data_IF_901730414639
#
_entry.id   IF_901730414639
#
_cell.length_a   1.000
_cell.length_b   1.000
_cell.length_c   1.000
_cell.angle_alpha   90.00
_cell.angle_beta   90.00
_cell.angle_gamma   90.00
#
_symmetry.space_group_name_H-M   'P 1'
#
loop_
_entity.id
_entity.type
_entity.pdbx_description
1 polymer ?
#
# COMPACT_ATOMS: atom_id res chain seq x y z
N UNK A 1 -12.18 5.08 -20.73
CA UNK A 1 -12.09 4.24 -19.44
C UNK A 1 -13.40 4.62 -18.52
N UNK A 2 -13.63 3.03 -18.32
CA UNK A 2 -15.26 2.59 -17.62
C UNK A 2 -15.08 3.56 -16.26
N UNK A 3 -15.50 3.97 -15.49
CA UNK A 3 -15.71 4.65 -14.48
C UNK A 3 -15.55 3.83 -13.32
N UNK A 4 -14.70 3.88 -12.23
CA UNK A 4 -13.78 2.83 -11.24
C UNK A 4 -15.05 2.31 -10.30
N UNK A 5 -16.40 2.89 -10.22
CA UNK A 5 -17.19 2.49 -9.59
C UNK A 5 -18.42 1.65 -10.12
N UNK A 6 -18.54 1.43 -11.32
CA UNK A 6 -18.92 0.89 -12.57
C UNK A 6 -17.97 -0.01 -12.41
N UNK A 7 -16.97 -0.28 -12.69
CA UNK A 7 -15.47 -1.64 -12.83
C UNK A 7 -15.83 -2.25 -10.95
N UNK A 8 -15.85 -1.92 -10.02
CA UNK A 8 -16.30 -2.04 -9.00
C UNK A 8 -17.06 -3.23 -9.04
N UNK A 9 -18.51 -2.02 -9.19
CA UNK A 9 -20.01 -3.21 -9.00
C UNK A 9 -20.19 -4.40 -10.37
N UNK A 10 -19.24 -4.19 -11.32
CA UNK A 10 -19.09 -5.57 -11.69
C UNK A 10 -18.18 -6.56 -11.22
N UNK A 11 -16.93 -6.65 -10.54
CA UNK A 11 -16.33 -7.20 -9.87
C UNK A 11 -17.06 -7.84 -9.18
N UNK A 12 -18.25 -6.99 -8.18
CA UNK A 12 -18.72 -7.79 -7.32
C UNK A 12 -19.79 -8.97 -7.52
N UNK A 13 -20.19 -8.48 -8.81
CA UNK A 13 -21.12 -9.62 -9.57
C UNK A 13 -20.35 -10.98 -9.66
N UNK A 14 -19.03 -11.02 -10.23
CA UNK A 14 -17.90 -11.86 -11.11
C UNK A 14 -17.66 -12.39 -9.49
N UNK A 15 -17.47 -12.11 -8.33
CA UNK A 15 -16.40 -12.68 -6.73
C UNK A 15 -17.26 -13.93 -6.62
N UNK A 16 -18.54 -14.71 -7.12
CA UNK A 16 -19.28 -15.74 -6.20
C UNK A 16 -18.95 -17.10 -7.82
N UNK A 17 -18.71 -16.32 -9.09
CA UNK A 17 -18.25 -17.07 -10.04
C UNK A 17 -17.30 -17.33 -10.95
N UNK A 18 -16.85 -16.35 -10.69
CA UNK A 18 -15.55 -16.02 -11.71
C UNK A 18 -14.65 -15.34 -10.80
N UNK A 19 -13.37 -15.51 -9.33
CA UNK A 19 -12.81 -15.02 -8.93
C UNK A 19 -11.38 -14.28 -9.58
N UNK A 20 -10.96 -15.08 -10.60
CA UNK A 20 -9.77 -14.90 -11.18
C UNK A 20 -10.67 -13.71 -12.28
N UNK A 21 -11.53 -13.67 -12.36
CA UNK A 21 -12.51 -12.75 -13.66
C UNK A 21 -12.59 -11.18 -12.40
N UNK A 22 -12.99 -11.70 -11.39
CA UNK A 22 -13.25 -9.97 -10.27
C UNK A 22 -12.14 -10.11 -9.79
N UNK A 23 -11.09 -10.37 -9.96
CA UNK A 23 -9.64 -10.13 -9.26
C UNK A 23 -9.12 -8.95 -10.57
N UNK A 24 -9.13 -9.59 -11.33
CA UNK A 24 -8.60 -8.62 -12.52
C UNK A 24 -9.85 -7.16 -13.02
N UNK A 25 -10.89 -7.57 -12.67
CA UNK A 25 -11.73 -6.23 -12.68
C UNK A 25 -11.46 -5.07 -11.97
N UNK A 26 -11.16 -5.82 -10.56
CA UNK A 26 -10.71 -4.87 -9.74
C UNK A 26 -9.62 -4.39 -9.43
N UNK A 27 -8.60 -4.87 -10.24
CA UNK A 27 -7.46 -4.58 -10.61
C UNK A 27 -7.53 -3.45 -11.64
N UNK A 28 -8.46 -3.37 -12.94
CA UNK A 28 -8.59 -2.06 -13.66
C UNK A 28 -9.54 -0.80 -12.66
N UNK A 29 -10.66 -1.47 -11.80
CA UNK A 29 -11.23 -0.24 -10.94
C UNK A 29 -10.12 0.53 -10.50
N UNK A 30 -8.88 0.16 -9.68
CA UNK A 30 -7.65 0.43 -8.89
C UNK A 30 -7.01 2.13 -9.67
N UNK A 31 -6.53 1.26 -10.78
CA UNK A 31 -5.88 2.00 -11.71
C UNK A 31 -6.86 3.25 -12.29
N UNK A 32 -8.16 3.00 -12.54
CA UNK A 32 -9.39 3.75 -12.80
C UNK A 32 -8.95 5.10 -11.81
N UNK A 33 -9.48 4.57 -10.52
CA UNK A 33 -9.63 5.14 -9.22
C UNK A 33 -8.27 6.27 -9.39
N UNK A 34 -6.65 5.54 -9.41
CA UNK A 34 -5.80 6.29 -8.81
C UNK A 34 -5.60 7.88 -10.26
N UNK A 35 -6.01 6.85 -11.63
CA UNK A 35 -5.95 8.16 -12.76
C UNK A 35 -6.77 9.48 -12.29
N UNK A 36 -8.20 9.08 -11.87
CA UNK A 36 -8.78 10.10 -11.49
C UNK A 36 -8.37 11.08 -10.22
N UNK A 37 -8.41 10.17 -9.40
CA UNK A 37 -7.01 10.99 -8.29
C UNK A 37 -5.96 11.42 -8.58
N UNK A 38 -5.22 10.99 -9.22
CA UNK A 38 -3.85 12.03 -10.38
C UNK A 38 -4.70 13.25 -10.74
N UNK A 39 -5.69 13.26 -11.28
CA UNK A 39 -6.18 14.53 -12.29
C UNK A 39 -6.50 15.80 -10.86
N UNK A 40 -6.58 15.03 -10.03
CA UNK A 40 -7.76 15.79 -8.87
C UNK A 40 -6.24 16.70 -7.94
N UNK A 41 -5.34 16.02 -8.34
CA UNK A 41 -4.28 16.68 -7.53
C UNK A 41 -3.38 18.06 -8.12
N UNK A 42 -4.04 17.95 -9.01
CA UNK A 42 -3.80 19.73 -9.57
C UNK A 42 -4.08 20.74 -8.60
N UNK A 43 -5.17 20.32 -7.99
CA UNK A 43 -5.93 21.59 -7.23
C UNK A 43 -5.10 21.56 -5.34
N UNK A 44 -4.26 21.91 -5.40
CA UNK A 44 -3.41 22.59 -3.81
C UNK A 44 -3.96 21.39 -2.90
N UNK A 45 -5.41 21.76 -2.12
CA UNK A 45 -6.18 20.99 -0.80
C UNK A 45 -6.11 19.77 -1.45
N UNK A 46 -6.13 19.12 -2.30
CA UNK A 46 -6.06 17.91 -2.91
C UNK A 46 -5.26 17.46 -2.41
N UNK A 47 -3.87 18.32 -2.96
CA UNK A 47 -2.69 18.06 -2.66
C UNK A 47 -2.15 17.38 -1.66
N UNK A 48 -2.41 18.26 -0.62
CA UNK A 48 -2.12 18.73 1.12
C UNK A 48 -2.63 17.51 1.74
N UNK A 49 -4.41 17.07 1.34
CA UNK A 49 -4.98 15.81 1.96
C UNK A 49 -4.19 14.35 1.77
N UNK A 50 -3.79 14.48 0.39
CA UNK A 50 -3.35 12.94 -0.11
C UNK A 50 -1.58 13.16 0.60
N UNK A 51 -1.01 14.41 0.99
CA UNK A 51 0.20 14.45 1.53
C UNK A 51 -0.18 13.83 3.20
N UNK A 52 -1.25 14.27 3.44
CA UNK A 52 -1.18 14.26 4.91
C UNK A 52 -1.58 12.94 5.70
N UNK A 53 -2.87 12.23 4.58
CA UNK A 53 -2.85 10.92 4.50
C UNK A 53 -1.60 9.92 4.57
N UNK A 54 -1.02 10.24 3.40
CA UNK A 54 0.86 9.36 3.20
C UNK A 54 1.27 9.68 4.79
N UNK A 55 1.49 11.00 4.97
CA UNK A 55 2.45 11.06 6.60
C UNK A 55 1.87 10.33 7.56
N UNK A 56 0.27 10.15 7.34
CA UNK A 56 -0.07 9.56 8.64
C UNK A 56 -0.17 8.11 8.94
N UNK A 57 -0.52 7.25 7.02
CA UNK A 57 0.10 5.92 7.27
C UNK A 57 1.81 5.94 7.45
N UNK A 58 2.54 6.39 7.21
CA UNK A 58 3.85 6.34 7.47
C UNK A 58 4.35 6.12 8.70
N UNK A 59 3.20 7.03 9.52
CA UNK A 59 3.47 7.33 10.95
C UNK A 59 2.92 5.81 11.93
N UNK A 60 1.86 5.36 11.26
CA UNK A 60 1.49 4.61 11.66
C UNK A 60 1.76 3.07 11.79
N UNK A 61 2.34 3.25 10.29
CA UNK A 61 3.21 1.54 10.17
C UNK A 61 4.92 2.06 11.30
N UNK A 62 5.20 3.01 11.33
CA UNK A 62 6.14 3.06 12.21
C UNK A 62 5.29 2.44 13.94
N UNK A 63 4.59 3.30 14.17
CA UNK A 63 4.11 3.44 15.58
C UNK A 63 4.06 1.44 15.82
N UNK A 64 3.36 0.77 14.50
CA UNK A 64 3.22 -0.60 14.91
C UNK A 64 4.71 -1.48 14.80
N UNK A 65 5.48 -0.74 14.04
CA UNK A 65 7.35 -1.53 14.17
C UNK A 65 8.17 -1.43 15.87
N UNK A 66 7.51 -0.04 15.96
CA UNK A 66 8.24 0.46 17.10
C UNK A 66 7.36 -0.16 18.35
N UNK A 67 6.01 -0.52 18.14
CA UNK A 67 5.95 -1.44 19.33
C UNK A 67 5.93 -2.74 18.82
N UNK A 68 6.20 -3.44 18.08
CA UNK A 68 6.82 -4.73 17.96
C UNK A 68 8.17 -4.68 18.66
N UNK A 69 8.86 -3.79 18.04
CA UNK A 69 10.13 -3.89 18.90
C UNK A 69 10.15 -4.26 20.15
N UNK A 70 9.39 -2.83 20.65
CA UNK A 70 9.13 -2.94 22.67
C UNK A 70 8.65 -4.64 23.58
N UNK A 71 7.46 -4.65 22.67
CA UNK A 71 7.08 -6.12 23.08
C UNK A 71 7.61 -6.81 22.67
N UNK A 72 8.82 -7.30 21.88
CA UNK A 72 10.22 -8.01 22.00
C UNK A 72 9.19 -9.69 21.60
N UNK A 73 8.20 -9.80 20.69
CA UNK A 73 7.76 -11.59 20.72
C UNK A 73 8.66 -12.23 20.25
N UNK A 74 8.18 -13.56 19.74
CA UNK A 74 9.43 -14.15 19.05
C UNK A 74 8.91 -14.46 17.99
N UNK A 75 10.33 -14.02 17.22
CA UNK A 75 10.28 -14.39 15.93
C UNK A 75 9.75 -14.90 14.94
N UNK A 76 8.56 -15.09 14.12
CA UNK A 76 7.97 -16.07 13.75
C UNK A 76 6.62 -16.63 14.80
N UNK A 77 6.56 -15.93 15.61
CA UNK A 77 5.36 -16.40 16.48
C UNK A 77 4.08 -15.57 15.82
N UNK A 78 2.94 -15.45 16.91
CA UNK A 78 1.70 -15.22 16.20
C UNK A 78 1.98 -13.51 16.12
N UNK A 79 2.08 -13.42 17.32
CA UNK A 79 2.32 -11.84 18.02
C UNK A 79 3.36 -11.16 16.79
N UNK A 80 4.04 -11.61 16.66
CA UNK A 80 5.13 -11.46 15.72
C UNK A 80 4.54 -11.06 14.11
N UNK A 81 4.28 -12.39 13.97
CA UNK A 81 3.39 -12.27 12.38
C UNK A 81 2.74 -11.50 12.03
N UNK A 82 1.20 -11.20 13.41
CA UNK A 82 0.44 -10.44 13.28
C UNK A 82 1.07 -8.84 13.30
N UNK A 83 1.72 -8.48 13.76
CA UNK A 83 2.43 -7.01 13.90
C UNK A 83 3.37 -6.53 12.78
N UNK A 84 4.18 -7.78 11.75
CA UNK A 84 4.99 -7.93 10.50
C UNK A 84 3.56 -7.64 9.48
N UNK A 85 2.72 -8.51 9.36
CA UNK A 85 1.62 -8.46 8.55
C UNK A 85 0.80 -7.32 8.66
N UNK A 86 0.24 -6.51 9.57
CA UNK A 86 -0.05 -5.06 10.13
C UNK A 86 0.67 -4.13 9.16
N UNK A 87 1.60 -4.31 9.62
CA UNK A 87 2.96 -3.08 8.83
C UNK A 87 3.17 -3.14 7.34
N UNK A 88 3.43 -4.53 6.95
CA UNK A 88 3.53 -5.03 5.58
C UNK A 88 2.51 -4.25 5.05
N UNK A 89 1.57 -4.70 5.35
CA UNK A 89 -0.19 -4.16 4.20
C UNK A 89 0.06 -2.81 4.54
N UNK A 90 -0.04 -2.00 5.94
CA UNK A 90 0.12 -0.81 5.13
C UNK A 90 1.43 0.00 4.21
N UNK A 91 2.13 -0.81 4.33
CA UNK A 91 3.40 -0.41 3.20
C UNK A 91 3.14 -0.80 1.77
N UNK A 92 2.59 -1.81 1.84
CA UNK A 92 2.12 -1.95 0.21
C UNK A 92 0.80 -1.45 0.19
N UNK A 93 -0.01 -0.47 1.01
CA UNK A 93 -0.45 0.43 0.27
C UNK A 93 -0.25 1.49 -0.46
N UNK A 94 0.82 1.82 0.67
CA UNK A 94 1.78 3.38 0.64
C UNK A 94 2.74 2.88 -0.87
N UNK A 95 3.55 1.77 -1.01
CA UNK A 95 4.30 1.91 -1.80
C UNK A 95 3.66 1.20 -3.60
N UNK A 96 2.56 0.59 -3.43
CA UNK A 96 2.38 0.21 -4.44
C UNK A 96 0.63 0.70 -5.20
N UNK A 97 -0.10 1.48 -4.32
CA UNK A 97 -0.99 2.16 -4.54
C UNK A 97 -1.25 3.69 -4.05
N UNK A 98 -0.39 4.20 -3.46
CA UNK A 98 -0.22 5.73 -3.58
C UNK A 98 1.08 5.82 -3.67
N UNK A 99 2.15 5.71 -3.94
CA UNK A 99 3.19 6.16 -4.94
C UNK A 99 3.00 6.09 -6.29
N UNK A 100 2.00 5.63 -6.92
CA UNK A 100 1.85 5.53 -8.33
C UNK A 100 1.01 7.58 -8.46
N UNK A 101 0.84 8.06 -7.33
CA UNK A 101 0.37 9.92 -7.40
C UNK A 101 1.61 10.85 -7.40
N UNK A 102 1.72 11.16 -8.38
CA UNK A 102 3.16 11.47 -8.57
C UNK A 102 2.60 13.37 -7.88
N UNK A 103 3.12 14.12 -7.41
CA UNK A 103 3.41 15.36 -7.14
C UNK A 103 3.91 16.72 -8.61
N UNK A 104 2.78 16.32 -9.60
CA UNK A 104 3.34 17.37 -10.80
C UNK A 104 3.31 18.37 -10.98
N UNK A 105 3.03 19.25 -9.57
CA UNK A 105 3.18 20.66 -9.65
C UNK A 105 4.37 20.58 -8.18
N UNK A 106 5.11 20.07 -8.01
CA UNK A 106 6.50 19.89 -7.02
C UNK A 106 5.76 20.68 -5.55
N UNK A 107 4.77 21.10 -4.94
CA UNK A 107 4.57 21.90 -4.31
C UNK A 107 4.63 21.24 -2.87
N UNK A 108 4.70 19.86 -2.81
CA UNK A 108 4.20 18.84 -1.30
C UNK A 108 5.73 18.38 -1.38
N UNK A 109 6.12 17.16 -0.48
CA UNK A 109 7.24 16.47 0.10
C UNK A 109 6.72 15.43 -0.56
N UNK A 110 5.97 15.31 -0.95
CA UNK A 110 5.46 13.69 -1.35
C UNK A 110 6.49 12.72 -1.92
N UNK A 111 7.23 13.60 -3.01
CA UNK A 111 8.95 12.66 -3.65
C UNK A 111 9.31 12.45 -2.26
N UNK A 112 9.52 13.26 -1.60
CA UNK A 112 10.35 12.87 -0.48
C UNK A 112 10.27 11.73 0.67
N UNK A 113 8.44 11.57 0.74
CA UNK A 113 7.78 10.79 1.83
C UNK A 113 7.60 9.48 0.83
N UNK A 114 7.89 9.57 -0.25
CA UNK A 114 7.44 8.47 -1.20
C UNK A 114 9.07 7.08 -1.08
N UNK A 115 10.40 8.18 -0.97
CA UNK A 115 11.80 7.76 -0.93
C UNK A 115 11.61 6.62 0.30
N UNK A 116 11.69 7.83 1.66
CA UNK A 116 11.21 7.60 2.74
C UNK A 116 10.21 5.94 3.25
N UNK A 117 9.17 5.61 2.57
CA UNK A 117 8.38 4.55 2.94
C UNK A 117 9.02 3.24 2.02
N UNK A 118 9.54 3.48 0.43
CA UNK A 118 10.60 2.65 0.37
C UNK A 118 11.68 2.11 1.13
N UNK A 119 12.03 2.89 1.99
CA UNK A 119 13.12 2.77 3.02
C UNK A 119 12.43 2.00 3.80
N UNK A 120 11.20 2.29 5.00
CA UNK A 120 10.39 1.68 5.69
C UNK A 120 9.96 0.31 5.19
N UNK A 121 9.65 0.25 3.92
CA UNK A 121 9.36 -1.12 3.66
C UNK A 121 10.10 -2.25 3.13
N UNK A 122 11.10 -1.66 2.85
CA UNK A 122 12.41 -2.90 2.45
C UNK A 122 12.70 -2.79 4.36
N UNK A 123 12.46 -2.75 5.29
CA UNK A 123 13.10 -2.36 6.76
C UNK A 123 11.59 -3.61 6.89
N UNK A 124 10.48 -3.17 6.44
CA UNK A 124 9.21 -4.42 7.06
C UNK A 124 9.34 -5.64 6.80
N UNK A 125 9.91 -5.88 5.21
CA UNK A 125 10.62 -6.83 4.76
C UNK A 125 10.97 -7.58 5.25
N UNK A 126 12.01 -7.13 5.46
CA UNK A 126 12.68 -8.38 7.02
C UNK A 126 11.99 -8.96 8.17
N UNK A 127 10.94 -8.39 8.23
CA UNK A 127 10.55 -8.76 9.44
C UNK A 127 9.37 -9.87 9.12
N UNK A 128 8.71 -9.33 7.74
CA UNK A 128 7.68 -10.20 7.20
C UNK A 128 8.43 -11.67 6.69
N UNK A 129 9.67 -11.78 6.15
CA UNK A 129 10.05 -12.92 6.17
C UNK A 129 10.85 -13.22 7.49
N UNK A 130 11.21 -13.10 8.68
CA UNK A 130 11.07 -13.35 9.65
C UNK A 130 9.88 -14.07 10.61
N UNK A 131 8.75 -13.55 9.86
CA UNK A 131 7.58 -14.05 10.50
C UNK A 131 7.63 -15.17 9.35
N UNK A 132 8.30 -15.74 8.34
CA UNK A 132 7.61 -16.36 7.86
C UNK A 132 6.29 -16.71 7.01
N UNK A 133 6.00 -15.32 6.33
CA UNK A 133 4.49 -15.20 5.50
C UNK A 133 4.78 -15.85 4.48
N UNK A 134 3.94 -16.39 4.22
CA UNK A 134 3.77 -17.67 2.50
C UNK A 134 3.17 -16.97 1.72
N UNK A 135 2.79 -15.55 1.81
CA UNK A 135 2.50 -14.85 0.82
C UNK A 135 3.42 -14.38 -0.14
N UNK A 136 3.33 -14.20 -1.27
CA UNK A 136 4.91 -13.74 -2.40
C UNK A 136 4.66 -12.00 -1.59
N UNK A 137 5.87 -11.79 -1.06
CA UNK A 137 6.44 -10.91 -0.69
C UNK A 137 6.43 -9.75 -1.91
N UNK A 138 6.51 -8.53 -2.13
CA UNK A 138 6.56 -7.48 -2.62
C UNK A 138 7.84 -6.61 -2.61
N UNK A 139 8.44 -6.06 -3.38
CA UNK A 139 9.48 -5.06 -3.33
C UNK A 139 8.56 -3.63 -3.11
N UNK A 140 9.57 -2.61 -2.89
CA UNK A 140 8.57 -1.08 -2.74
C UNK A 140 8.28 -0.58 -3.90
N UNK A 141 8.67 -1.40 -4.94
CA UNK A 141 7.96 -1.10 -6.52
C UNK A 141 7.23 -1.85 -6.63
N UNK A 142 6.33 -3.04 -5.76
CA UNK A 142 5.68 -4.12 -6.28
C UNK A 142 5.97 -4.73 -7.29
N UNK A 143 6.83 -5.50 -7.28
CA UNK A 143 7.89 -6.50 -8.06
C UNK A 143 7.97 -7.93 -7.27
N UNK A 144 7.71 -8.60 -7.49
CA UNK A 144 7.35 -9.93 -6.83
C UNK A 144 8.93 -10.13 -6.51
N UNK A 145 9.54 -10.46 -4.99
CA UNK A 145 10.78 -10.88 -4.37
C UNK A 145 10.85 -12.16 -4.08
N UNK A 146 11.28 -12.80 -5.80
CA UNK A 146 11.67 -14.69 -5.72
C UNK A 146 12.95 -14.51 -4.83
N UNK A 147 12.78 -15.26 -3.76
CA UNK A 147 13.67 -16.35 -2.75
C UNK A 147 15.41 -16.26 -3.65
#
# INVERSE_FOLDING_TARGET
MSDWKELIDQAMMQETSDTIGAHATYGLAVRSALANAQRLLTDLEAAQIIESMYGALVAYSQQVMLRMKAEDPEIGGVDHAFRAGQAYGVSCVLNHLIDQLTDVASITALQALDNFSDTLHDEIIVQARGAGLTVELLDAKGEILYD
#
